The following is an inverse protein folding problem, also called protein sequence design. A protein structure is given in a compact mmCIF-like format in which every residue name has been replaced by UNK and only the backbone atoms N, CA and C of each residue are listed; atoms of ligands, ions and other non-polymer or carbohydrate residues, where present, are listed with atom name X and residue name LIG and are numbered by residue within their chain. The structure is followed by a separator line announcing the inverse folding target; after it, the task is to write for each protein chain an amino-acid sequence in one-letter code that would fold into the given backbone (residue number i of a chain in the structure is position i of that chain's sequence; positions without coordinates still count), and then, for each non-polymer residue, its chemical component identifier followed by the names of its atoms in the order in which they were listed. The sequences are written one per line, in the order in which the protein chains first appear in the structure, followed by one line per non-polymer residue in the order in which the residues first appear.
data_IF_870218875106
#
_entry.id   IF_870218875106
#
_cell.length_a   1.000
_cell.length_b   1.000
_cell.length_c   1.000
_cell.angle_alpha   90.00
_cell.angle_beta   90.00
_cell.angle_gamma   90.00
#
_symmetry.space_group_name_H-M   'P 1'
#
loop_
_entity.id
_entity.type
_entity.pdbx_description
1 polymer ?
#
# COMPACT_ATOMS: atom_id res chain seq x y z
N UNK A 1 17.21 13.94 -17.47
CA UNK A 1 16.41 12.39 -16.99
C UNK A 1 16.12 12.19 -18.29
N UNK A 2 15.81 10.54 -18.71
CA UNK A 2 15.36 9.95 -19.61
C UNK A 2 13.66 10.30 -19.47
N UNK A 3 12.88 10.58 -20.24
CA UNK A 3 11.55 10.23 -19.93
C UNK A 3 10.99 8.90 -20.27
N UNK A 4 10.09 8.64 -18.99
CA UNK A 4 9.57 6.99 -18.74
C UNK A 4 8.66 6.90 -19.75
N UNK A 5 8.68 5.53 -20.15
CA UNK A 5 8.19 4.85 -21.64
C UNK A 5 6.47 5.16 -21.73
N UNK A 6 5.72 5.31 -22.40
CA UNK A 6 4.28 6.07 -22.64
C UNK A 6 3.17 4.78 -21.88
N UNK A 7 3.61 3.92 -21.84
CA UNK A 7 3.21 2.54 -21.31
C UNK A 7 3.02 2.33 -19.66
N UNK A 8 3.98 2.72 -19.23
CA UNK A 8 4.10 2.47 -18.05
C UNK A 8 3.37 3.63 -17.22
N UNK A 9 2.91 4.44 -17.73
CA UNK A 9 1.56 5.68 -17.21
C UNK A 9 -0.03 4.86 -17.57
N UNK A 10 0.35 4.02 -18.91
CA UNK A 10 -0.91 3.59 -18.89
C UNK A 10 -1.39 2.64 -17.92
N UNK A 11 -0.18 1.39 -17.65
CA UNK A 11 -0.24 0.59 -16.15
C UNK A 11 -0.13 1.57 -15.26
N UNK A 12 0.24 2.43 -14.77
CA UNK A 12 -0.01 2.65 -13.01
C UNK A 12 -1.27 3.32 -13.23
N UNK A 13 -1.75 3.90 -14.26
CA UNK A 13 -2.19 5.18 -13.88
C UNK A 13 -4.08 4.85 -14.63
N UNK A 14 -3.60 4.44 -15.91
CA UNK A 14 -5.05 5.20 -17.17
C UNK A 14 -5.72 3.93 -17.26
N UNK A 15 -5.00 2.86 -17.24
CA UNK A 15 -6.03 1.18 -18.24
C UNK A 15 -5.95 0.55 -16.04
N UNK A 16 -5.23 0.81 -14.97
CA UNK A 16 -5.91 0.69 -13.58
C UNK A 16 -6.60 0.67 -13.38
N UNK A 17 -7.34 -0.46 -12.43
CA UNK A 17 -8.63 -1.10 -12.20
C UNK A 17 -8.48 -1.91 -10.79
N UNK A 18 -9.43 -1.49 -10.00
CA UNK A 18 -9.85 -2.89 -8.82
C UNK A 18 -10.61 -3.73 -8.91
N UNK A 19 -10.00 -4.84 -9.22
CA UNK A 19 -10.31 -6.42 -9.89
C UNK A 19 -11.19 -7.22 -8.54
N UNK A 20 -12.32 -7.86 -8.93
CA UNK A 20 -12.78 -8.26 -7.89
C UNK A 20 -12.68 -10.01 -8.22
N UNK A 21 -12.14 -10.41 -8.82
CA UNK A 21 -11.17 -11.89 -9.01
C UNK A 21 -9.73 -11.74 -9.50
N UNK A 22 -8.96 -12.97 -9.35
CA UNK A 22 -7.61 -13.18 -9.24
C UNK A 22 -7.56 -14.48 -10.10
N UNK A 23 -6.17 -14.00 -10.70
CA UNK A 23 -6.07 -15.51 -11.55
C UNK A 23 -5.12 -16.54 -10.53
N UNK A 24 -5.18 -17.63 -10.63
CA UNK A 24 -4.41 -18.71 -9.47
C UNK A 24 -2.79 -18.59 -9.06
N UNK A 25 -2.21 -17.55 -10.07
CA UNK A 25 -0.75 -17.65 -10.28
C UNK A 25 -0.34 -17.14 -8.65
N UNK A 26 0.77 -17.74 -8.41
CA UNK A 26 1.33 -17.43 -7.33
C UNK A 26 2.12 -16.08 -7.35
N UNK A 27 2.32 -15.32 -5.51
CA UNK A 27 3.12 -14.14 -5.62
C UNK A 27 4.02 -15.04 -4.69
N UNK A 28 5.37 -15.24 -5.52
CA UNK A 28 6.61 -15.31 -4.69
C UNK A 28 7.13 -14.54 -3.88
N UNK A 29 7.50 -15.02 -2.37
CA UNK A 29 8.19 -13.89 -1.80
C UNK A 29 9.29 -12.86 -2.21
N UNK A 30 10.13 -13.40 -2.81
CA UNK A 30 11.05 -12.80 -3.93
C UNK A 30 10.68 -11.18 -4.10
N UNK A 31 9.55 -11.87 -4.53
CA UNK A 31 8.35 -10.33 -5.65
C UNK A 31 7.95 -9.25 -4.31
N UNK A 32 7.88 -10.10 -3.25
CA UNK A 32 7.19 -9.29 -1.89
C UNK A 32 8.49 -8.23 -1.17
N UNK A 33 9.01 -8.96 -1.30
CA UNK A 33 10.35 -8.29 -1.03
C UNK A 33 10.97 -7.44 -1.95
N UNK A 34 11.41 -7.41 -2.51
CA UNK A 34 11.38 -6.26 -3.92
C UNK A 34 10.19 -5.36 -3.94
N UNK A 35 9.00 -5.42 -4.03
CA UNK A 35 7.78 -4.60 -3.82
C UNK A 35 8.29 -3.90 -2.48
N UNK A 36 8.62 -4.13 -1.25
CA UNK A 36 8.99 -3.46 0.30
C UNK A 36 10.14 -2.37 -1.13
N UNK A 37 11.24 -3.15 -0.96
CA UNK A 37 12.57 -2.48 -1.64
C UNK A 37 11.97 -1.29 -2.34
N UNK A 38 10.99 -1.26 -3.28
CA UNK A 38 10.74 -0.08 -4.01
C UNK A 38 9.95 0.56 -2.89
N UNK A 39 8.43 0.42 -2.57
CA UNK A 39 7.93 1.70 -1.96
C UNK A 39 8.34 2.17 -0.42
N UNK A 40 9.60 1.50 0.31
CA UNK A 40 10.22 2.12 0.99
C UNK A 40 10.84 3.59 0.87
N UNK A 41 10.79 3.73 -0.43
CA UNK A 41 11.58 5.45 -1.04
C UNK A 41 10.73 6.56 -1.31
N UNK A 42 9.46 5.75 -0.86
CA UNK A 42 8.13 6.66 -0.90
C UNK A 42 8.31 7.83 0.41
N UNK A 43 8.42 9.18 -0.28
CA UNK A 43 8.73 10.30 1.04
C UNK A 43 7.79 9.98 1.94
N UNK A 44 8.24 10.73 3.31
CA UNK A 44 7.31 11.38 4.13
C UNK A 44 7.99 12.09 5.35
N UNK A 45 7.39 13.09 5.62
CA UNK A 45 7.16 13.97 6.71
C UNK A 45 8.33 13.43 7.71
N UNK A 46 9.95 14.22 7.49
CA UNK A 46 10.79 13.73 8.51
C UNK A 46 11.44 12.56 8.43
N UNK A 47 11.12 11.88 7.37
CA UNK A 47 11.23 10.63 7.09
C UNK A 47 10.72 9.39 8.12
N UNK A 48 9.20 10.06 8.53
CA UNK A 48 8.88 9.24 9.81
C UNK A 48 8.20 7.70 9.28
N UNK A 49 7.99 7.61 7.99
CA UNK A 49 7.82 6.16 7.83
C UNK A 49 6.80 5.05 9.16
N UNK A 50 5.67 5.70 8.90
CA UNK A 50 4.71 5.42 10.23
C UNK A 50 4.19 3.85 9.35
N UNK A 51 4.09 3.50 8.33
CA UNK A 51 3.42 2.27 8.06
C UNK A 51 3.86 1.11 8.18
N UNK A 52 3.75 0.23 8.28
CA UNK A 52 3.45 -1.34 8.50
C UNK A 52 2.97 -2.08 7.94
N UNK A 53 3.71 -2.92 7.35
CA UNK A 53 3.16 -4.04 6.42
C UNK A 53 3.10 -5.48 6.11
N UNK A 54 2.12 -6.43 6.81
CA UNK A 54 1.30 -7.58 6.98
C UNK A 54 0.96 -8.01 5.38
N UNK A 55 1.86 -8.96 4.86
CA UNK A 55 1.77 -9.73 3.82
C UNK A 55 0.66 -11.11 4.25
N UNK A 56 0.13 -11.28 3.89
CA UNK A 56 -1.71 -12.47 4.02
C UNK A 56 -1.06 -13.46 3.00
N UNK A 57 -0.45 -14.60 2.72
CA UNK A 57 -0.78 -15.67 1.75
C UNK A 57 -1.52 -16.71 2.51
N UNK A 58 -1.38 -17.74 3.76
CA UNK A 58 -1.85 -18.56 3.74
C UNK A 58 -3.15 -18.71 4.20
N UNK A 59 -4.12 -19.72 4.17
CA UNK A 59 -5.38 -19.74 3.97
C UNK A 59 -5.95 -19.22 5.58
N UNK A 60 -4.78 -20.25 6.42
CA UNK A 60 -4.83 -20.03 8.24
C UNK A 60 -4.74 -18.33 8.18
N UNK A 61 -4.29 -17.80 8.26
CA UNK A 61 -4.11 -16.17 8.27
C UNK A 61 -5.24 -15.44 7.58
N UNK A 62 -5.62 -15.69 6.32
CA UNK A 62 -6.49 -15.17 5.46
C UNK A 62 -8.11 -15.88 6.75
N UNK A 63 -8.32 -16.83 7.04
CA UNK A 63 -9.35 -17.15 7.75
C UNK A 63 -9.40 -16.12 9.25
N UNK A 64 -8.40 -15.80 9.74
CA UNK A 64 -7.75 -15.22 10.65
C UNK A 64 -8.41 -13.69 10.77
N UNK A 65 -7.91 -13.61 9.48
CA UNK A 65 -8.66 -11.63 9.03
C UNK A 65 -9.95 -11.86 8.76
N UNK A 66 -10.53 -13.10 8.37
CA UNK A 66 -11.98 -13.17 7.42
C UNK A 66 -12.82 -12.06 8.63
N UNK A 67 -13.03 -12.42 10.06
CA UNK A 67 -13.87 -11.60 10.89
C UNK A 67 -13.92 -10.05 10.75
N UNK A 68 -12.66 -9.62 10.45
CA UNK A 68 -12.53 -8.36 10.70
C UNK A 68 -12.96 -7.29 9.10
N UNK A 69 -12.69 -8.42 8.52
CA UNK A 69 -13.45 -7.75 7.13
C UNK A 69 -14.73 -7.61 6.72
N UNK A 70 -15.43 -6.42 5.70
CA UNK A 70 -16.59 -6.11 5.59
C UNK A 70 -17.13 -7.09 4.66
N UNK A 71 -18.58 -7.57 5.02
CA UNK A 71 -19.05 -9.12 4.19
C UNK A 71 -18.62 -8.64 2.59
N UNK A 72 -18.59 -7.81 2.27
CA UNK A 72 -18.59 -7.49 0.81
C UNK A 72 -17.22 -7.45 0.27
N UNK A 73 -16.20 -7.95 1.07
CA UNK A 73 -14.89 -8.02 1.06
C UNK A 73 -14.10 -9.75 1.27
N UNK A 74 -14.75 -10.42 1.94
CA UNK A 74 -14.75 -11.62 2.50
C UNK A 74 -14.04 -12.23 1.22
N UNK A 75 -15.43 -12.54 0.11
CA UNK A 75 -14.88 -13.42 -0.32
C UNK A 75 -13.79 -12.98 -1.60
N UNK A 76 -13.47 -12.06 -2.32
CA UNK A 76 -12.74 -11.78 -2.77
C UNK A 76 -10.90 -11.69 -2.04
N UNK A 77 -11.31 -11.73 -0.47
CA UNK A 77 -9.88 -11.21 0.14
C UNK A 77 -9.68 -12.80 0.36
N UNK A 78 -10.43 -14.08 0.24
CA UNK A 78 -9.91 -14.62 0.51
C UNK A 78 -9.79 -15.89 -0.93
N UNK A 79 -9.49 -15.01 -1.98
CA UNK A 79 -9.25 -15.74 -3.40
C UNK A 79 -8.38 -15.08 -4.08
N UNK A 80 -8.04 -13.75 -2.84
CA UNK A 80 -6.29 -13.26 -3.81
C UNK A 80 -5.14 -13.87 -2.91
N UNK A 81 -4.13 -13.97 -3.96
CA UNK A 81 -3.27 -14.92 -3.60
C UNK A 81 -2.16 -14.11 -2.39
N UNK A 82 -2.71 -12.79 -2.48
CA UNK A 82 -2.02 -12.10 -1.02
C UNK A 82 -2.99 -10.98 -0.65
N UNK A 83 -2.96 -10.59 0.26
CA UNK A 83 -3.78 -9.90 1.21
C UNK A 83 -2.17 -8.93 1.97
N UNK A 84 -2.13 -7.40 1.61
CA UNK A 84 -1.32 -6.54 2.54
C UNK A 84 -2.23 -6.20 3.63
N UNK A 85 -2.23 -5.93 4.48
CA UNK A 85 -2.42 -5.12 5.61
C UNK A 85 -1.56 -4.40 5.97
N UNK A 86 -2.12 -2.96 6.02
CA UNK A 86 -1.12 -1.65 5.90
C UNK A 86 -1.68 -1.20 7.17
N UNK A 87 -0.91 -1.32 8.15
CA UNK A 87 -0.88 -0.80 9.99
C UNK A 87 -0.34 0.85 10.27
N UNK A 88 -0.58 1.39 10.63
CA UNK A 88 0.08 2.33 10.79
C UNK A 88 0.19 2.43 12.74
N UNK A 89 1.99 2.97 12.57
CA UNK A 89 2.53 2.96 13.71
C UNK A 89 2.38 4.15 14.48
N UNK A 90 1.32 4.63 15.48
CA UNK A 90 1.66 6.00 16.40
C UNK A 90 2.43 5.94 17.12
N UNK A 91 3.40 5.32 16.79
CA UNK A 91 4.86 5.43 17.99
C UNK A 91 5.77 5.30 16.93
N UNK A 92 6.23 5.95 15.93
CA UNK A 92 7.16 6.29 14.59
C UNK A 92 7.74 7.45 14.92
N UNK A 93 8.01 8.35 15.98
CA UNK A 93 8.66 9.07 16.51
C UNK A 93 9.76 8.13 17.44
N UNK A 94 9.67 6.80 18.20
CA UNK A 94 10.78 7.13 18.55
C UNK A 94 11.73 6.22 17.50
N UNK A 95 11.70 6.08 16.61
CA UNK A 95 12.53 5.69 15.42
C UNK A 95 13.03 6.96 15.00
N UNK A 96 13.11 8.13 14.83
CA UNK A 96 12.79 9.36 14.55
C UNK A 96 14.30 9.74 14.90
N UNK A 97 14.90 9.60 15.72
CA UNK A 97 16.67 9.59 16.10
C UNK A 97 17.39 8.90 14.83
N UNK A 98 17.14 7.77 15.05
CA UNK A 98 17.75 7.21 13.07
C UNK A 98 17.36 7.42 11.94
N UNK A 99 16.04 7.38 11.97
CA UNK A 99 15.25 7.81 10.47
C UNK A 99 15.30 9.20 10.35
N UNK A 100 15.82 10.14 10.96
CA UNK A 100 15.58 11.93 11.01
C UNK A 100 16.73 12.27 11.48
N UNK A 101 18.01 11.92 11.70
CA UNK A 101 19.00 12.47 12.66
C UNK A 101 19.32 14.01 13.03
N UNK A 102 19.03 14.74 11.37
CA UNK A 102 19.53 16.10 11.22
C UNK A 102 18.54 17.01 12.21
N UNK A 103 17.27 16.03 12.90
CA UNK A 103 16.74 17.04 14.01
C UNK A 103 16.42 16.22 15.23
N UNK A 104 17.23 15.91 16.26
CA UNK A 104 17.36 15.43 17.33
C UNK A 104 16.02 15.94 18.14
N UNK A 105 15.30 17.05 18.12
CA UNK A 105 14.16 17.51 19.17
C UNK A 105 12.91 16.57 18.00
N UNK A 106 13.17 16.08 17.12
CA UNK A 106 11.08 15.79 16.66
C UNK A 106 11.37 14.73 17.27
N UNK A 107 11.75 13.41 17.96
CA UNK A 107 11.21 12.45 18.17
C UNK A 107 10.52 13.42 19.38
N UNK A 108 10.94 14.26 21.08
CA UNK A 108 10.45 14.95 22.02
C UNK A 108 9.09 15.49 21.07
N UNK A 109 8.91 16.18 19.97
CA UNK A 109 7.94 16.82 19.83
C UNK A 109 6.69 16.30 19.47
N UNK A 110 6.54 14.97 18.62
CA UNK A 110 5.86 13.56 18.89
C UNK A 110 5.70 13.20 20.20
N UNK A 111 6.12 12.98 20.64
CA UNK A 111 6.48 12.00 21.98
C UNK A 111 5.51 13.03 23.06
N UNK A 112 5.75 14.40 23.29
CA UNK A 112 4.44 15.54 24.05
C UNK A 112 3.69 15.32 23.16
N UNK A 113 2.51 14.82 22.20
CA UNK A 113 1.90 15.24 21.66
C UNK A 113 1.03 14.24 20.82
N UNK A 114 0.34 13.36 21.64
CA UNK A 114 -0.26 12.45 20.75
C UNK A 114 -1.15 12.87 20.10
N UNK A 115 -2.37 13.69 19.60
CA UNK A 115 -2.72 13.94 18.57
C UNK A 115 -1.84 14.06 17.28
N UNK A 116 -0.96 15.44 17.74
CA UNK A 116 -0.15 15.54 16.06
C UNK A 116 0.58 14.44 15.79
N UNK A 117 1.03 13.49 16.77
CA UNK A 117 1.74 12.15 16.13
C UNK A 117 0.50 11.11 15.11
N UNK A 118 -0.48 11.15 16.27
CA UNK A 118 -1.89 10.15 15.58
C UNK A 118 -1.82 10.81 13.98
N UNK A 119 -2.16 12.14 14.10
CA UNK A 119 -2.32 12.46 12.37
C UNK A 119 -1.28 12.67 11.64
N UNK A 120 -0.42 12.86 12.04
CA UNK A 120 1.16 12.68 11.54
C UNK A 120 0.81 11.20 10.98
N UNK A 121 0.85 9.91 12.12
CA UNK A 121 1.03 8.90 11.44
C UNK A 121 0.12 8.87 10.55
N UNK A 122 -1.07 9.19 10.47
CA UNK A 122 -1.74 8.69 9.45
C UNK A 122 -1.91 8.99 8.21
N UNK A 123 -1.76 10.48 7.91
CA UNK A 123 -1.18 11.23 6.82
C UNK A 123 0.16 10.48 6.19
N UNK A 124 0.96 10.14 6.43
CA UNK A 124 2.20 9.33 6.01
C UNK A 124 2.08 7.77 5.90
N UNK A 125 1.21 7.08 6.45
CA UNK A 125 0.82 6.17 6.25
C UNK A 125 -0.09 5.64 5.34
N UNK A 126 -1.00 6.51 4.86
CA UNK A 126 -1.68 6.83 3.48
C UNK A 126 -0.99 7.12 2.60
N UNK A 127 0.14 7.76 2.54
CA UNK A 127 0.87 7.89 1.10
C UNK A 127 1.80 6.69 0.96
N UNK A 128 2.37 6.45 2.55
CA UNK A 128 2.81 4.79 2.03
C UNK A 128 2.29 3.78 1.16
N UNK A 129 0.88 3.96 1.83
CA UNK A 129 -0.23 3.24 1.63
C UNK A 129 -0.35 2.96 -0.61
N UNK A 130 -0.31 4.46 -0.89
CA UNK A 130 -0.58 4.90 -1.73
C UNK A 130 0.74 4.46 -2.70
N UNK A 131 2.15 4.66 -2.27
CA UNK A 131 3.09 4.41 -3.00
C UNK A 131 3.70 2.14 -3.28
N UNK A 132 2.56 1.74 -2.14
CA UNK A 132 2.45 0.52 -2.23
C UNK A 132 1.81 0.43 -3.44
N UNK A 133 1.09 0.71 -4.00
CA UNK A 133 -0.34 0.68 -4.88
C UNK A 133 0.30 0.73 -6.24
N UNK A 134 1.45 2.02 -6.37
CA UNK A 134 2.24 2.31 -6.90
C UNK A 134 3.16 1.40 -7.75
N UNK A 135 3.76 0.80 -6.57
CA UNK A 135 4.62 -0.42 -6.97
C UNK A 135 4.08 -1.28 -7.14
N UNK A 136 3.24 -1.58 -6.85
CA UNK A 136 2.57 -3.09 -7.10
C UNK A 136 2.35 -3.48 -8.61
N UNK A 137 2.13 -2.22 -9.20
CA UNK A 137 1.30 -1.47 -10.74
C UNK A 137 2.95 -1.80 -11.56
N UNK A 138 3.85 -1.17 -10.87
CA UNK A 138 5.11 -1.27 -11.39
C UNK A 138 5.84 -2.54 -11.94
N UNK A 139 5.50 -3.50 -10.79
CA UNK A 139 5.68 -4.74 -11.23
C UNK A 139 4.54 -5.73 -11.45
N UNK A 140 3.87 -5.33 -12.32
CA UNK A 140 3.11 -6.01 -13.27
C UNK A 140 1.85 -6.94 -12.13
N UNK A 141 1.71 -6.81 -10.60
CA UNK A 141 1.36 -7.45 -9.46
C UNK A 141 -0.05 -7.54 -9.99
N UNK A 142 -0.57 -6.53 -10.85
CA UNK A 142 -2.13 -6.50 -11.23
C UNK A 142 -2.40 -7.61 -12.19
N UNK A 143 -3.58 -8.95 -12.36
CA UNK A 143 -3.56 -9.48 -13.28
C UNK A 143 -4.04 -8.49 -14.88
N UNK A 144 -3.15 -8.50 -15.67
CA UNK A 144 -3.38 -8.50 -16.84
C UNK A 144 -5.04 -8.92 -17.33
N UNK A 145 -4.81 -8.46 -18.04
CA UNK A 145 -6.77 -8.84 -18.40
C UNK A 145 -7.31 -10.20 -18.09
N UNK A 146 -7.77 -10.30 -17.12
CA UNK A 146 -9.23 -11.02 -17.78
C UNK A 146 -10.22 -10.29 -18.29
N UNK A 147 -10.30 -10.62 -19.70
CA UNK A 147 -11.63 -10.48 -20.02
C UNK A 147 -12.98 -10.27 -19.40
N UNK A 148 -13.21 -9.75 -18.58
CA UNK A 148 -14.41 -9.38 -17.85
C UNK A 148 -15.08 -8.81 -19.15
N UNK A 149 -16.21 -9.83 -19.96
CA UNK A 149 -17.19 -8.94 -20.52
C UNK A 149 -17.83 -8.20 -20.04
N UNK A 150 -18.09 -6.64 -20.81
CA UNK A 150 -18.97 -6.22 -20.44
C UNK A 150 -19.00 -5.03 -19.66
N UNK A 151 -18.81 -4.23 -19.31
CA UNK A 151 -19.48 -2.82 -18.81
C UNK A 151 -18.30 -1.38 -18.47
N UNK A 152 -17.72 -1.21 -19.44
CA UNK A 152 -16.88 0.11 -19.04
C UNK A 152 -17.39 0.77 -18.35
N UNK A 153 -17.80 1.03 -17.10
CA UNK A 153 -17.59 2.62 -16.05
C UNK A 153 -16.39 3.44 -16.12
N UNK A 154 -16.50 4.48 -17.15
CA UNK A 154 -16.18 5.20 -16.29
C UNK A 154 -14.99 6.04 -15.41
N UNK A 155 -14.17 6.31 -15.47
CA UNK A 155 -13.61 6.48 -13.55
C UNK A 155 -14.75 7.40 -13.29
N UNK A 156 -14.87 7.50 -11.73
CA UNK A 156 -15.45 8.31 -11.24
C UNK A 156 -14.86 9.60 -10.89
N UNK A 157 -14.97 10.69 -12.38
CA UNK A 157 -14.40 12.13 -11.83
C UNK A 157 -14.86 12.48 -10.69
N UNK A 158 -13.94 12.79 -9.39
CA UNK A 158 -14.46 13.89 -8.51
C UNK A 158 -14.52 14.70 -9.07
N UNK A 159 -15.47 15.79 -9.24
CA UNK A 159 -15.24 17.36 -9.27
C UNK A 159 -15.26 17.76 -7.82
N UNK A 160 -14.46 19.19 -7.40
CA UNK A 160 -14.41 19.28 -6.52
C UNK A 160 -15.55 20.18 -6.10
#
# INVERSE_FOLDING_TARGET
MTPIAPDVFDQVFRTARTFNAFTGREVPDALLRELYALLRWGPTSMNCQPARYVFVKSDAAKDRLAPALSAGNVAKTMAAPVTVIVATDTRFHEHLPTQFPANAKAAALFAGNAALAESTAFRNGTLQGAYLIVAARLLGQFPEKMQAGGNHRPPLVYHP
#
